data_IF_801564765989
#
_entry.id   IF_801564765989
#
_cell.length_a   1.000
_cell.length_b   1.000
_cell.length_c   1.000
_cell.angle_alpha   90.00
_cell.angle_beta   90.00
_cell.angle_gamma   90.00
#
_symmetry.space_group_name_H-M   'P 1'
#
loop_
_entity.id
_entity.type
_entity.pdbx_description
1 polymer ?
#
# COMPACT_ATOMS: atom_id res chain seq x y z
N UNK A 1 9.83 -15.09 3.95
CA UNK A 1 9.12 -15.32 4.85
C UNK A 1 8.14 -14.17 5.10
N UNK A 2 6.94 -14.13 5.81
CA UNK A 2 6.00 -13.30 5.57
C UNK A 2 4.82 -13.66 5.04
N UNK A 3 4.39 -14.63 4.04
CA UNK A 3 2.69 -15.32 3.82
C UNK A 3 2.29 -15.27 4.59
N UNK A 4 2.55 -15.80 6.06
CA UNK A 4 1.69 -16.42 6.99
C UNK A 4 1.07 -14.81 7.91
N UNK A 5 2.06 -13.94 8.20
CA UNK A 5 1.12 -12.55 8.31
C UNK A 5 0.46 -11.91 7.22
N UNK A 6 0.58 -11.76 6.40
CA UNK A 6 -0.91 -11.27 5.24
C UNK A 6 -1.74 -12.38 5.33
N UNK A 7 -1.82 -13.34 5.46
CA UNK A 7 -2.84 -14.16 5.17
C UNK A 7 -3.86 -14.47 6.41
N UNK A 8 -2.47 -14.25 8.04
CA UNK A 8 -3.83 -14.27 8.90
C UNK A 8 -4.33 -12.29 9.12
N UNK A 9 -3.58 -11.64 8.62
CA UNK A 9 -3.56 -10.08 8.91
C UNK A 9 -5.19 -9.65 7.82
N UNK A 10 -5.16 -9.96 6.82
CA UNK A 10 -5.69 -9.46 5.37
C UNK A 10 -6.73 -10.61 5.42
N UNK A 11 -6.55 -11.51 5.82
CA UNK A 11 -7.95 -13.12 6.00
C UNK A 11 -8.99 -12.28 7.04
N UNK A 12 -8.46 -11.75 8.12
CA UNK A 12 -9.35 -11.67 9.61
C UNK A 12 -10.40 -10.98 8.98
N UNK A 13 -11.75 -11.77 9.26
CA UNK A 13 -12.96 -11.57 9.20
C UNK A 13 -13.13 -10.07 9.41
N UNK A 14 -12.58 -9.39 10.38
CA UNK A 14 -12.48 -8.24 11.33
C UNK A 14 -12.47 -6.96 10.45
N UNK A 15 -10.93 -7.58 9.94
CA UNK A 15 -10.15 -6.46 8.86
C UNK A 15 -10.96 -6.53 7.70
N UNK A 16 -11.36 -7.41 7.23
CA UNK A 16 -12.02 -7.37 5.73
C UNK A 16 -13.20 -6.53 5.36
N UNK A 17 -14.13 -6.62 6.88
CA UNK A 17 -15.36 -5.82 6.81
C UNK A 17 -14.94 -4.20 6.93
N UNK A 18 -14.06 -3.93 8.07
CA UNK A 18 -13.56 -2.68 8.30
C UNK A 18 -13.41 -2.03 7.08
N UNK A 19 -12.12 -3.12 5.96
CA UNK A 19 -12.03 -2.61 4.64
C UNK A 19 -12.93 -2.53 3.69
N UNK A 20 -14.27 -3.25 3.47
CA UNK A 20 -15.45 -3.19 2.87
C UNK A 20 -16.01 -2.32 3.26
N UNK A 21 -16.18 -1.60 4.42
CA UNK A 21 -17.03 -0.98 5.13
C UNK A 21 -16.52 0.85 4.98
N UNK A 22 -15.47 0.90 5.34
CA UNK A 22 -14.67 2.49 5.21
C UNK A 22 -13.89 2.43 4.62
N UNK A 23 -12.59 1.48 4.08
CA UNK A 23 -11.24 1.46 3.58
C UNK A 23 -11.16 0.85 1.98
N UNK A 24 -11.32 1.36 1.00
CA UNK A 24 -11.04 0.94 -0.39
C UNK A 24 -9.47 -0.30 -0.25
N UNK A 25 -9.24 -0.91 -0.06
CA UNK A 25 -8.32 -2.16 -0.36
C UNK A 25 -7.52 -2.28 -2.19
N UNK A 26 -6.22 -1.37 -1.80
CA UNK A 26 -5.85 -2.14 -3.20
C UNK A 26 -4.43 -2.68 -3.13
N UNK A 27 -4.13 -3.54 -3.63
CA UNK A 27 -2.48 -3.89 -4.22
C UNK A 27 -2.10 -3.59 -5.07
N UNK A 28 -0.84 -3.10 -4.59
CA UNK A 28 0.00 -2.15 -6.14
C UNK A 28 0.95 -3.46 -6.18
N UNK A 29 1.14 -3.59 -7.34
CA UNK A 29 2.21 -4.18 -8.01
C UNK A 29 3.46 -3.60 -8.42
N UNK A 30 4.44 -2.97 -7.29
CA UNK A 30 5.22 -1.85 -7.96
C UNK A 30 6.58 -2.30 -9.22
N UNK A 31 6.47 -4.33 -9.51
CA UNK A 31 7.22 -4.50 -10.81
C UNK A 31 6.62 -4.71 -11.91
N UNK A 32 5.10 -3.83 -11.86
CA UNK A 32 3.71 -4.23 -12.98
C UNK A 32 4.37 -3.26 -14.03
N UNK A 33 4.61 -3.66 -15.15
CA UNK A 33 4.71 -2.82 -16.38
C UNK A 33 3.37 -1.84 -16.66
N UNK A 34 2.22 -2.10 -16.08
CA UNK A 34 1.10 -1.61 -16.43
C UNK A 34 1.12 -0.10 -16.65
N UNK A 35 0.62 1.03 -17.19
CA UNK A 35 -0.30 1.97 -17.00
C UNK A 35 -1.19 2.47 -16.06
N UNK A 36 -0.59 3.22 -14.71
CA UNK A 36 -1.96 3.29 -14.06
C UNK A 36 -2.25 4.47 -14.37
N UNK A 37 -3.69 4.99 -14.79
CA UNK A 37 -4.54 6.01 -15.21
C UNK A 37 -5.03 6.22 -13.32
N UNK A 38 -4.02 7.49 -12.22
CA UNK A 38 -4.36 7.99 -11.15
C UNK A 38 -4.76 9.34 -10.94
N UNK A 39 -5.90 9.48 -10.21
CA UNK A 39 -5.67 11.49 -9.83
C UNK A 39 -5.56 11.97 -11.22
N UNK A 40 -5.88 11.48 -12.45
CA UNK A 40 -6.05 12.30 -13.90
C UNK A 40 -4.62 12.57 -14.09
N UNK A 41 -3.93 11.77 -13.60
CA UNK A 41 -2.34 11.82 -13.63
C UNK A 41 -2.10 10.23 -14.26
N UNK A 42 -0.91 10.36 -15.05
CA UNK A 42 -0.90 8.68 -15.47
C UNK A 42 0.87 8.95 -15.39
N UNK A 43 0.19 7.30 -14.30
CA UNK A 43 1.94 6.78 -13.38
C UNK A 43 2.30 5.81 -14.43
N UNK A 44 3.64 5.60 -15.22
CA UNK A 44 4.52 4.75 -15.86
C UNK A 44 5.19 4.03 -15.07
N UNK A 45 5.46 2.73 -15.34
CA UNK A 45 6.91 1.99 -14.75
C UNK A 45 7.82 2.63 -15.49
N UNK A 46 8.74 2.40 -14.26
CA UNK A 46 10.28 3.45 -14.46
C UNK A 46 11.16 2.30 -14.55
N UNK A 47 11.89 2.20 -15.26
CA UNK A 47 13.13 0.90 -15.01
C UNK A 47 14.61 2.14 -14.44
N UNK A 48 14.92 1.20 -13.49
CA UNK A 48 16.02 1.64 -12.47
C UNK A 48 17.30 0.90 -13.20
N UNK A 49 17.22 -0.10 -13.65
CA UNK A 49 18.08 -1.27 -14.04
C UNK A 49 17.89 -1.84 -15.08
N UNK A 50 18.97 -3.20 -15.51
CA UNK A 50 19.06 -3.94 -16.79
C UNK A 50 17.23 -5.10 -16.12
N UNK A 51 17.02 -5.31 -15.05
CA UNK A 51 15.87 -6.20 -14.57
C UNK A 51 14.94 -5.83 -13.65
N UNK A 52 15.65 -4.52 -13.32
CA UNK A 52 14.66 -3.69 -12.26
C UNK A 52 13.79 -2.45 -12.60
N UNK A 53 13.03 -2.57 -12.19
CA UNK A 53 12.21 -0.93 -12.66
C UNK A 53 11.27 -0.75 -11.32
N UNK A 54 10.46 0.05 -11.00
CA UNK A 54 9.71 0.58 -10.22
C UNK A 54 8.49 1.21 -10.52
N UNK A 55 6.98 1.01 -10.27
CA UNK A 55 6.08 1.96 -10.87
C UNK A 55 6.18 3.34 -10.09
N UNK A 56 5.86 4.21 -11.12
CA UNK A 56 5.74 5.67 -10.26
C UNK A 56 5.38 5.85 -8.91
N UNK A 57 3.90 5.14 -9.00
CA UNK A 57 2.85 5.38 -8.46
C UNK A 57 3.60 4.44 -6.74
N UNK A 58 4.00 3.25 -6.77
CA UNK A 58 3.98 2.11 -6.08
C UNK A 58 5.62 3.14 -5.10
N UNK A 59 6.61 3.53 -6.01
CA UNK A 59 8.26 4.43 -5.66
C UNK A 59 6.90 5.92 -4.90
N UNK A 60 6.23 5.90 -5.33
CA UNK A 60 5.76 7.58 -4.27
C UNK A 60 5.07 6.88 -3.42
N UNK A 61 4.27 6.24 -3.52
CA UNK A 61 3.65 5.85 -2.38
C UNK A 61 4.62 5.20 -1.34
N UNK A 62 5.73 4.22 -1.39
CA UNK A 62 6.31 3.76 -0.32
C UNK A 62 7.80 4.33 -0.08
N UNK A 63 7.91 5.43 -0.56
CA UNK A 63 8.82 6.63 -0.29
C UNK A 63 8.85 7.32 1.08
N UNK A 64 9.51 6.86 2.05
CA UNK A 64 9.53 7.27 3.38
C UNK A 64 10.70 7.84 3.34
N UNK A 65 10.57 8.85 4.29
CA UNK A 65 12.29 9.82 4.50
C UNK A 65 13.50 9.48 3.11
N UNK A 66 12.97 9.52 2.02
CA UNK A 66 13.83 9.16 0.74
C UNK A 66 13.83 7.13 0.83
N UNK A 67 13.45 6.56 1.39
CA UNK A 67 13.96 5.28 1.63
C UNK A 67 12.70 4.63 0.97
N UNK A 68 12.73 3.91 0.43
CA UNK A 68 11.53 2.89 -0.38
C UNK A 68 12.28 1.17 0.09
N UNK A 69 11.18 0.94 1.09
CA UNK A 69 11.23 -0.77 1.80
C UNK A 69 10.01 -1.69 1.65
N UNK A 70 10.12 -2.46 1.37
CA UNK A 70 9.00 -3.31 0.60
C UNK A 70 8.99 -4.15 2.43
N UNK A 71 7.87 -4.94 2.60
CA UNK A 71 6.51 -4.92 2.08
C UNK A 71 6.09 -2.91 3.12
N UNK A 72 5.27 -1.83 1.77
CA UNK A 72 5.16 -0.83 2.74
C UNK A 72 3.40 -0.81 2.59
N UNK A 73 2.93 -0.13 3.99
CA UNK A 73 1.58 0.02 4.24
C UNK A 73 1.55 1.53 4.03
N UNK A 74 0.50 2.14 3.08
CA UNK A 74 0.29 3.59 2.87
C UNK A 74 -1.18 3.64 3.30
N UNK A 75 -1.89 4.55 3.86
CA UNK A 75 -3.18 4.67 3.80
C UNK A 75 -3.57 6.32 3.09
N UNK A 76 -4.03 6.28 2.62
CA UNK A 76 -4.22 7.34 1.73
C UNK A 76 -6.22 7.80 2.21
N UNK A 77 -6.01 9.71 2.25
CA UNK A 77 -7.33 10.14 2.18
C UNK A 77 -8.26 10.33 0.86
N UNK A 78 -9.29 10.38 0.90
CA UNK A 78 -10.34 10.48 0.15
C UNK A 78 -9.38 11.64 -1.35
N UNK A 79 -9.11 12.46 -0.77
CA UNK A 79 -8.03 13.84 -1.57
C UNK A 79 -6.72 13.15 -2.31
N UNK A 80 -6.85 11.95 -1.80
CA UNK A 80 -5.05 11.10 -2.21
C UNK A 80 -4.16 11.29 -1.42
N UNK A 81 -4.73 12.34 -0.47
CA UNK A 81 -3.59 12.92 0.70
C UNK A 81 -2.93 11.56 1.46
N UNK A 82 -1.51 11.30 2.23
CA UNK A 82 -1.00 10.07 2.81
C UNK A 82 -1.37 10.21 4.30
N UNK A 83 -2.02 9.91 4.87
CA UNK A 83 -2.50 10.26 6.20
C UNK A 83 -1.15 9.23 7.28
N UNK A 84 -1.33 8.06 6.49
CA UNK A 84 -0.21 7.61 7.38
C UNK A 84 0.93 6.44 5.95
N UNK A 85 2.05 6.07 6.92
CA UNK A 85 3.01 5.21 5.84
C UNK A 85 3.79 4.61 6.75
N UNK A 86 4.20 3.32 6.62
CA UNK A 86 4.95 2.49 7.43
C UNK A 86 5.50 0.87 6.63
N UNK A 87 6.80 1.08 6.83
CA UNK A 87 7.56 0.27 6.31
C UNK A 87 7.96 -1.26 6.88
N UNK A 88 6.81 -1.51 7.24
CA UNK A 88 6.41 -2.56 8.01
C UNK A 88 5.14 -3.35 8.29
N UNK A 89 4.64 -4.68 7.44
CA UNK A 89 3.52 -5.32 7.92
C UNK A 89 2.94 -5.19 9.54
N UNK A 90 1.90 -4.51 9.65
CA UNK A 90 1.44 -4.48 11.00
C UNK A 90 0.52 -5.82 11.81
N UNK A 91 0.60 -6.40 12.55
CA UNK A 91 -0.46 -7.52 13.29
C UNK A 91 -1.46 -6.92 12.70
N UNK A 92 -2.60 -7.78 12.64
CA UNK A 92 -3.97 -7.88 12.38
C UNK A 92 -4.31 -6.86 13.73
N UNK A 93 -4.36 -6.60 14.81
CA UNK A 93 -5.05 -5.94 15.86
C UNK A 93 -4.31 -4.51 15.57
N UNK A 94 -2.91 -4.15 15.55
CA UNK A 94 -2.66 -2.81 14.91
C UNK A 94 -2.75 -2.14 13.84
N UNK A 95 -3.19 -2.98 13.00
CA UNK A 95 -3.72 -2.67 11.72
C UNK A 95 -5.73 -2.30 12.41
N UNK A 96 -6.16 -2.89 12.92
CA UNK A 96 -7.77 -3.02 12.80
C UNK A 96 -7.29 -1.34 14.06
N UNK A 97 -6.61 -0.95 15.04
CA UNK A 97 -6.38 0.33 15.74
C UNK A 97 -6.30 1.33 14.88
N UNK A 98 -4.89 1.10 13.51
CA UNK A 98 -4.85 2.29 13.05
C UNK A 98 -5.88 2.28 12.07
N UNK A 99 -7.06 1.98 11.84
CA UNK A 99 -7.86 1.96 10.94
C UNK A 99 -9.21 2.77 11.33
N UNK A 100 -8.86 2.14 12.81
CA UNK A 100 -9.82 2.64 13.54
C UNK A 100 -10.11 4.25 13.92
N UNK A 101 -8.54 4.50 14.25
CA UNK A 101 -8.32 6.07 14.79
C UNK A 101 -8.29 7.04 13.35
N UNK A 102 -8.04 6.39 12.11
CA UNK A 102 -8.12 6.81 10.69
C UNK A 102 -9.66 7.29 10.74
N UNK A 103 -10.34 6.74 10.38
CA UNK A 103 -12.32 6.41 10.54
C UNK A 103 -12.74 7.58 10.92
#
# INVERSE_FOLDING_TARGET
>A
MCKMMENSTFKNPEIIKVLNTDFYFISLDAESKKDIFFNNHSFKFKPQGPNTGVHELASALATIDSEVIYPTLTILESDFSIVFQKHSLLNAKDLLLILEKIK
#
